data_IF_406302583669
#
_entry.id   IF_406302583669
#
_cell.length_a   1.000
_cell.length_b   1.000
_cell.length_c   1.000
_cell.angle_alpha   90.00
_cell.angle_beta   90.00
_cell.angle_gamma   90.00
#
_symmetry.space_group_name_H-M   'P 1'
#
loop_
_entity.id
_entity.type
_entity.pdbx_description
1 polymer ?
#
# COMPACT_ATOMS: atom_id res chain seq x y z
N UNK A 1 -22.93 -3.34 6.74
CA UNK A 1 -23.22 -4.45 7.50
C UNK A 1 -21.34 -4.26 8.20
N UNK A 2 -21.40 -4.10 9.29
CA UNK A 2 -20.05 -3.59 10.11
C UNK A 2 -18.80 -4.91 9.64
N UNK A 3 -18.10 -5.02 8.56
CA UNK A 3 -17.37 -5.99 8.71
C UNK A 3 -15.88 -5.93 9.95
N UNK A 4 -15.52 -6.90 11.00
CA UNK A 4 -14.99 -6.73 11.78
C UNK A 4 -13.71 -7.96 11.67
N UNK A 5 -12.67 -7.25 12.10
CA UNK A 5 -11.26 -8.27 11.95
C UNK A 5 -11.38 -9.26 12.54
N UNK A 6 -12.10 -9.39 13.73
CA UNK A 6 -11.85 -10.80 14.23
C UNK A 6 -12.70 -12.12 13.46
N UNK A 7 -13.37 -11.96 12.74
CA UNK A 7 -14.10 -12.20 11.43
C UNK A 7 -13.27 -12.48 10.46
N UNK A 8 -12.25 -11.66 10.36
CA UNK A 8 -10.99 -11.98 8.99
C UNK A 8 -10.15 -12.67 10.10
N UNK A 9 -9.34 -12.46 11.19
CA UNK A 9 -8.49 -13.05 11.29
C UNK A 9 -8.58 -14.82 12.11
N UNK A 10 -9.18 -16.01 11.42
CA UNK A 10 -9.39 -16.60 11.64
C UNK A 10 -8.39 -17.74 11.95
N UNK A 11 -8.60 -19.01 12.04
CA UNK A 11 -7.45 -19.82 12.58
C UNK A 11 -6.78 -20.18 10.76
N UNK A 12 -7.69 -20.39 10.07
CA UNK A 12 -7.32 -20.68 8.59
C UNK A 12 -6.25 -19.88 7.96
N UNK A 13 -6.70 -18.20 8.33
CA UNK A 13 -5.74 -17.38 8.06
C UNK A 13 -4.73 -17.47 8.62
N UNK A 14 -4.45 -17.58 10.09
CA UNK A 14 -3.84 -17.63 10.94
C UNK A 14 -2.53 -18.87 10.82
N UNK A 15 -3.08 -20.09 10.07
CA UNK A 15 -2.81 -21.36 9.41
C UNK A 15 -1.24 -20.61 8.63
N UNK A 16 -1.94 -19.95 7.30
CA UNK A 16 -1.58 -19.48 6.57
C UNK A 16 -0.31 -18.59 6.67
N UNK A 17 -0.40 -17.72 7.88
CA UNK A 17 0.87 -17.07 8.24
C UNK A 17 1.95 -17.70 8.55
N UNK A 18 1.48 -18.64 9.20
CA UNK A 18 2.76 -19.58 9.88
C UNK A 18 3.55 -20.56 8.64
N UNK A 19 2.55 -20.80 7.68
CA UNK A 19 3.17 -21.52 6.39
C UNK A 19 4.03 -20.48 6.05
N UNK A 20 3.72 -18.79 5.95
CA UNK A 20 4.70 -18.28 5.43
C UNK A 20 5.96 -17.79 6.34
N UNK A 21 5.59 -18.06 7.33
CA UNK A 21 6.71 -17.63 8.36
C UNK A 21 7.78 -18.93 8.14
N UNK A 22 7.37 -20.24 8.31
CA UNK A 22 8.15 -21.65 7.61
C UNK A 22 8.96 -21.57 6.09
N UNK A 23 8.40 -20.67 4.93
CA UNK A 23 9.07 -20.07 4.12
C UNK A 23 9.97 -18.99 4.11
N UNK A 24 9.94 -18.36 5.12
CA UNK A 24 11.44 -17.30 5.46
C UNK A 24 11.85 -17.82 6.10
N UNK A 25 11.81 -18.49 7.31
CA UNK A 25 12.92 -19.15 8.00
C UNK A 25 13.53 -20.06 6.91
N UNK A 26 13.19 -20.92 6.23
CA UNK A 26 13.61 -21.82 5.28
C UNK A 26 14.44 -20.92 3.97
N UNK A 27 14.01 -19.98 3.93
CA UNK A 27 14.91 -19.01 3.01
C UNK A 27 16.16 -18.15 3.83
N UNK A 28 16.11 -18.06 5.22
CA UNK A 28 17.51 -17.26 6.05
C UNK A 28 18.16 -18.50 6.19
N UNK A 29 17.86 -19.79 6.73
CA UNK A 29 18.66 -20.57 6.91
C UNK A 29 18.79 -21.45 6.28
N UNK A 30 18.98 -20.95 4.64
CA UNK A 30 19.74 -21.51 3.71
C UNK A 30 20.56 -20.30 3.26
N UNK A 31 20.51 -19.36 3.54
CA UNK A 31 21.61 -18.31 3.39
C UNK A 31 22.70 -18.23 5.03
N UNK A 32 22.25 -18.85 5.63
CA UNK A 32 23.01 -19.02 6.87
C UNK A 32 23.78 -20.19 6.13
N UNK A 33 23.42 -21.14 5.91
CA UNK A 33 24.77 -22.61 5.39
C UNK A 33 25.08 -22.35 4.38
N UNK A 34 24.80 -21.14 2.87
CA UNK A 34 25.64 -20.78 2.07
C UNK A 34 26.80 -19.88 2.86
N UNK A 35 26.46 -19.22 3.29
CA UNK A 35 27.73 -18.02 3.95
C UNK A 35 28.24 -18.76 4.83
N UNK A 36 27.80 -19.94 5.71
CA UNK A 36 28.79 -20.72 6.97
C UNK A 36 29.82 -21.56 5.89
N UNK A 37 29.34 -22.56 4.68
CA UNK A 37 30.01 -23.24 3.89
C UNK A 37 30.91 -22.45 2.68
N UNK A 38 30.64 -21.20 2.40
CA UNK A 38 31.51 -20.08 1.87
C UNK A 38 32.72 -19.38 2.96
N UNK A 39 32.48 -19.11 4.58
CA UNK A 39 33.44 -18.63 5.37
C UNK A 39 34.63 -19.93 5.36
N UNK A 40 33.71 -21.20 5.53
CA UNK A 40 34.41 -22.37 5.82
C UNK A 40 35.29 -22.83 4.94
N UNK A 41 34.62 -22.55 3.77
CA UNK A 41 35.63 -23.19 2.46
C UNK A 41 36.95 -21.96 2.36
N UNK A 42 36.96 -20.85 2.34
CA UNK A 42 37.81 -19.90 2.43
C UNK A 42 38.67 -19.86 3.30
N UNK A 43 38.23 -19.85 4.83
CA UNK A 43 39.60 -20.00 5.91
C UNK A 43 40.49 -21.25 5.62
N UNK A 44 39.84 -22.58 4.97
CA UNK A 44 40.13 -23.65 4.37
C UNK A 44 41.08 -23.18 3.37
N UNK A 45 41.05 -22.78 2.03
CA UNK A 45 41.60 -22.20 1.21
C UNK A 45 42.58 -21.31 1.40
N UNK A 46 42.46 -20.00 2.15
CA UNK A 46 43.32 -19.51 2.82
C UNK A 46 44.66 -20.64 3.50
N UNK A 47 44.66 -21.47 4.65
CA UNK A 47 45.35 -22.20 4.82
C UNK A 47 46.29 -23.38 4.00
N UNK A 48 45.27 -23.68 2.98
CA UNK A 48 46.19 -24.69 1.87
C UNK A 48 46.47 -24.40 0.56
N UNK A 49 46.26 -22.92 0.43
CA UNK A 49 46.46 -22.12 -1.13
C UNK A 49 46.40 -23.44 -1.80
N UNK A 50 45.22 -23.99 -2.15
CA UNK A 50 44.70 -25.25 -2.89
C UNK A 50 43.41 -25.10 -3.99
N UNK A 51 43.63 -24.08 -4.93
CA UNK A 51 42.29 -23.66 -6.33
C UNK A 51 41.47 -24.67 -6.31
N UNK A 52 41.16 -26.03 -6.22
CA UNK A 52 40.60 -26.88 -6.04
C UNK A 52 38.99 -26.60 -5.37
N UNK A 53 39.58 -26.09 -3.38
CA UNK A 53 38.43 -25.75 -2.87
C UNK A 53 37.78 -24.91 -3.31
N UNK A 54 38.20 -23.73 -3.88
CA UNK A 54 37.38 -23.09 -4.93
C UNK A 54 36.12 -23.35 -5.62
N UNK A 55 36.33 -24.06 -6.81
CA UNK A 55 35.95 -24.74 -7.55
C UNK A 55 34.87 -26.08 -6.72
N UNK A 56 35.52 -26.91 -5.69
CA UNK A 56 33.83 -27.37 -4.73
C UNK A 56 33.18 -26.23 -4.23
N UNK A 57 33.62 -26.08 -3.60
CA UNK A 57 32.61 -24.43 -2.74
C UNK A 57 31.38 -23.92 -4.18
N UNK A 58 32.05 -23.74 -5.28
CA UNK A 58 31.31 -23.09 -6.41
C UNK A 58 30.18 -24.29 -6.51
N UNK A 59 30.53 -25.55 -7.02
CA UNK A 59 29.60 -26.83 -7.16
C UNK A 59 28.50 -26.82 -6.02
N UNK A 60 28.96 -26.97 -4.77
CA UNK A 60 28.29 -27.05 -3.97
C UNK A 60 27.03 -25.97 -3.67
N UNK A 61 27.72 -24.51 -3.86
CA UNK A 61 26.53 -23.42 -4.08
C UNK A 61 25.64 -23.54 -4.85
N UNK A 62 26.08 -23.91 -6.14
CA UNK A 62 25.12 -24.18 -7.25
C UNK A 62 24.20 -25.22 -6.90
N UNK A 63 24.96 -26.87 -6.89
CA UNK A 63 23.34 -27.63 -6.30
C UNK A 63 22.94 -27.54 -5.32
N UNK A 64 23.21 -26.59 -4.08
CA UNK A 64 22.50 -26.34 -2.92
C UNK A 64 21.51 -25.74 -3.74
N UNK A 65 21.54 -24.25 -4.04
CA UNK A 65 20.71 -23.26 -4.69
C UNK A 65 19.68 -23.97 -5.52
N UNK A 66 20.11 -24.94 -6.44
CA UNK A 66 19.30 -25.69 -7.27
C UNK A 66 18.21 -26.54 -6.83
N UNK A 67 18.42 -27.56 -6.06
CA UNK A 67 18.13 -28.37 -4.92
C UNK A 67 17.11 -28.03 -3.99
N UNK A 68 18.16 -26.11 -3.09
CA UNK A 68 16.91 -26.14 -1.53
C UNK A 68 16.28 -24.82 -1.62
N UNK A 69 17.03 -24.07 -3.06
CA UNK A 69 16.80 -22.45 -3.14
C UNK A 69 15.31 -22.25 -3.12
N UNK A 70 15.03 -21.41 -2.33
CA UNK A 70 13.60 -20.52 -2.46
C UNK A 70 13.68 -19.60 -2.75
N UNK A 71 13.35 -18.88 -3.78
CA UNK A 71 13.76 -17.10 -4.34
C UNK A 71 12.63 -16.47 -3.56
N UNK A 72 13.49 -15.22 -3.23
CA UNK A 72 13.15 -14.38 -2.13
C UNK A 72 11.87 -13.68 -2.65
N UNK A 73 11.77 -13.46 -3.93
CA UNK A 73 10.56 -13.10 -5.04
C UNK A 73 9.34 -14.28 -4.82
N UNK A 74 9.49 -15.58 -4.76
CA UNK A 74 8.16 -16.33 -4.27
C UNK A 74 8.04 -15.79 -3.08
N UNK A 75 8.70 -16.07 -1.79
CA UNK A 75 8.33 -15.37 -0.73
C UNK A 75 7.28 -13.72 -0.80
N UNK A 76 7.83 -12.84 -1.20
CA UNK A 76 7.39 -11.76 -1.50
C UNK A 76 6.32 -11.94 -1.98
N UNK A 77 5.73 -12.50 -3.33
CA UNK A 77 4.58 -12.84 -3.92
C UNK A 77 3.40 -13.76 -3.20
N UNK A 78 3.96 -14.45 -2.07
CA UNK A 78 3.04 -15.56 -1.16
C UNK A 78 2.87 -14.49 -0.26
N UNK A 79 3.55 -13.64 0.40
CA UNK A 79 3.04 -12.60 1.35
C UNK A 79 2.19 -12.28 1.37
N UNK A 80 2.37 -11.23 -0.16
CA UNK A 80 1.04 -10.10 -0.93
C UNK A 80 0.09 -10.76 -0.88
N UNK A 81 -0.35 -11.76 -1.68
CA UNK A 81 -1.02 -12.46 -1.77
C UNK A 81 -1.75 -13.50 -0.60
N UNK A 82 -1.33 -13.60 0.35
CA UNK A 82 -1.91 -14.33 1.49
C UNK A 82 -2.76 -13.22 2.44
N UNK A 83 -1.70 -11.96 2.15
CA UNK A 83 -2.07 -11.19 3.36
C UNK A 83 -3.47 -10.10 2.92
N UNK A 84 -2.79 -9.35 1.98
CA UNK A 84 -3.22 -8.21 1.35
C UNK A 84 -4.16 -8.99 0.33
N UNK A 85 -4.23 -9.85 -0.73
CA UNK A 85 -5.26 -10.61 -1.50
C UNK A 85 -6.06 -11.22 -0.54
N UNK A 86 -6.05 -11.65 0.68
CA UNK A 86 -7.08 -12.36 2.05
C UNK A 86 -7.42 -10.90 2.25
N UNK A 87 -7.31 -10.31 2.53
CA UNK A 87 -8.02 -8.93 2.79
C UNK A 87 -9.09 -8.21 1.82
N UNK A 88 -8.42 -8.12 0.57
CA UNK A 88 -9.38 -7.73 -1.03
C UNK A 88 -10.60 -8.88 -0.67
N UNK A 89 -10.30 -9.94 -0.79
CA UNK A 89 -11.55 -10.80 -1.15
C UNK A 89 -12.47 -10.88 0.20
N UNK A 90 -11.55 -10.79 1.10
CA UNK A 90 -12.89 -10.61 2.44
C UNK A 90 -13.84 -9.62 2.70
N UNK A 91 -13.09 -8.70 2.53
CA UNK A 91 -14.06 -7.00 2.33
C UNK A 91 -14.86 -6.68 0.98
N UNK A 92 -14.26 -7.04 -0.06
CA UNK A 92 -14.87 -7.34 -1.44
C UNK A 92 -14.89 -8.62 -1.95
N UNK A 93 -16.13 -9.48 -1.66
CA UNK A 93 -16.40 -10.89 -2.23
C UNK A 93 -16.44 -10.95 -4.33
N UNK A 94 -15.41 -11.96 -4.42
CA UNK A 94 -15.23 -11.66 -5.92
C UNK A 94 -13.87 -10.83 -6.81
N UNK A 95 -12.97 -9.94 -5.38
CA UNK A 95 -12.03 -9.46 -5.87
C UNK A 95 -11.13 -10.27 -6.64
N UNK A 96 -10.66 -9.79 -7.55
CA UNK A 96 -9.43 -10.28 -8.34
C UNK A 96 -8.49 -9.55 -7.66
N UNK A 97 -7.14 -10.02 -7.84
CA UNK A 97 -5.90 -9.55 -7.24
C UNK A 97 -4.52 -9.63 -8.28
N UNK A 98 -4.11 -8.87 -8.27
CA UNK A 98 -3.10 -8.34 -9.03
C UNK A 98 -1.47 -7.79 -8.27
N UNK A 99 -0.54 -8.45 -8.52
CA UNK A 99 0.55 -7.89 -7.51
C UNK A 99 1.19 -6.92 -8.54
N UNK A 100 1.03 -6.92 -9.67
CA UNK A 100 2.21 -6.01 -10.59
C UNK A 100 1.72 -4.74 -11.38
N UNK A 101 -0.16 -4.90 -10.91
CA UNK A 101 -0.94 -3.77 -11.28
C UNK A 101 -0.86 -2.64 -10.38
N UNK A 102 -1.34 -1.39 -10.59
CA UNK A 102 -1.54 -0.55 -9.88
C UNK A 102 -2.37 0.63 -10.26
N UNK A 103 -2.86 1.80 -9.62
CA UNK A 103 -3.65 2.83 -10.39
C UNK A 103 -2.99 3.79 -11.25
N UNK A 104 -3.32 4.28 -12.46
CA UNK A 104 -2.25 4.82 -13.53
C UNK A 104 -2.45 6.52 -12.51
N UNK A 105 -1.20 7.10 -12.98
CA UNK A 105 -1.18 8.17 -12.78
C UNK A 105 -2.11 9.42 -13.43
N UNK A 106 -2.70 9.07 -14.24
CA UNK A 106 -3.31 10.02 -15.09
C UNK A 106 -4.42 10.40 -14.25
N UNK A 107 -5.38 8.68 -13.32
CA UNK A 107 -6.76 8.36 -12.88
C UNK A 107 -6.08 9.48 -11.27
N UNK A 108 -4.78 9.41 -10.67
CA UNK A 108 -4.15 10.27 -9.71
C UNK A 108 -4.37 11.74 -10.29
N UNK A 109 -4.02 12.47 -11.33
CA UNK A 109 -3.89 13.51 -11.45
C UNK A 109 -5.10 13.81 -11.78
N UNK A 110 -6.17 13.56 -12.44
CA UNK A 110 -7.63 13.37 -12.56
C UNK A 110 -8.36 13.87 -11.27
N UNK A 111 -8.32 12.76 -10.05
CA UNK A 111 -8.86 12.85 -9.02
C UNK A 111 -8.00 14.14 -8.06
N UNK A 112 -6.91 14.76 -8.34
CA UNK A 112 -6.10 15.84 -7.77
C UNK A 112 -5.15 15.64 -6.40
N UNK A 113 -5.08 13.93 -6.61
CA UNK A 113 -4.30 13.21 -5.28
C UNK A 113 -2.55 14.17 -6.00
N UNK A 114 -1.83 13.61 -6.82
CA UNK A 114 -0.96 14.51 -7.66
C UNK A 114 -1.80 15.31 -8.72
N UNK A 115 -0.84 16.69 -8.07
CA UNK A 115 -1.08 17.43 -9.27
C UNK A 115 0.36 18.04 -10.39
N UNK A 116 1.54 17.35 -9.84
CA UNK A 116 2.67 17.37 -10.90
C UNK A 116 2.79 16.02 -11.38
N UNK A 117 3.77 16.56 -12.48
CA UNK A 117 4.31 15.05 -12.88
C UNK A 117 5.58 14.56 -11.83
N UNK A 118 5.55 13.42 -10.97
CA UNK A 118 6.42 12.99 -10.03
C UNK A 118 7.44 11.92 -10.91
N UNK A 119 8.81 12.32 -10.79
CA UNK A 119 9.88 11.46 -11.22
C UNK A 119 9.87 9.95 -11.11
N UNK A 120 9.48 9.27 -9.96
CA UNK A 120 9.55 7.94 -9.65
C UNK A 120 7.63 7.83 -9.23
N UNK A 121 7.42 6.96 -9.98
CA UNK A 121 6.10 6.19 -9.70
C UNK A 121 5.87 5.37 -9.95
N UNK A 122 5.36 4.31 -8.97
CA UNK A 122 5.09 3.15 -9.00
C UNK A 122 3.85 2.18 -8.03
N UNK A 123 3.71 1.02 -7.74
CA UNK A 123 2.89 1.01 -7.19
C UNK A 123 2.57 -0.66 -7.01
N UNK A 124 1.78 -1.26 -6.00
CA UNK A 124 1.69 -3.04 -6.26
C UNK A 124 0.43 -3.04 -5.82
N UNK A 125 -0.15 -4.80 -5.54
CA UNK A 125 -1.02 -5.47 -5.07
C UNK A 125 -2.87 -4.55 -4.84
N UNK A 126 -2.78 -4.31 -6.73
CA UNK A 126 -4.10 -4.27 -6.88
C UNK A 126 -4.94 -5.28 -6.82
N UNK A 127 -6.43 -4.74 -5.91
CA UNK A 127 -7.70 -5.52 -6.19
C UNK A 127 -8.67 -4.63 -6.60
N UNK A 128 -8.80 -5.51 -7.37
CA UNK A 128 -10.46 -4.69 -8.70
C UNK A 128 -11.55 -5.92 -7.98
N UNK A 129 -12.35 -5.16 -8.25
CA UNK A 129 -14.13 -5.17 -7.69
C UNK A 129 -15.00 -4.90 -8.80
N UNK A 130 -16.24 -5.97 -9.66
CA UNK A 130 -16.84 -5.05 -10.61
C UNK A 130 -18.04 -5.12 -9.26
N UNK A 131 -18.48 -3.18 -9.79
CA UNK A 131 -20.17 -3.46 -8.91
C UNK A 131 -20.97 -2.47 -10.01
N UNK A 132 -21.59 -3.81 -10.51
CA UNK A 132 -22.54 -3.54 -11.29
C UNK A 132 -21.57 -3.00 -12.87
N UNK A 133 -21.63 -1.97 -13.40
CA UNK A 133 -21.19 -2.05 -14.63
C UNK A 133 -20.17 -0.70 -14.43
N UNK A 134 -19.68 -0.46 -12.87
CA UNK A 134 -18.75 0.28 -12.21
C UNK A 134 -17.26 -0.62 -12.06
N UNK A 135 -16.93 0.06 -11.47
CA UNK A 135 -15.33 -0.81 -11.01
C UNK A 135 -14.68 -0.04 -9.72
N UNK A 136 -14.36 -0.81 -8.58
CA UNK A 136 -13.12 -0.36 -7.87
C UNK A 136 -12.21 -1.04 -7.89
N UNK A 137 -11.21 -0.34 -7.93
CA UNK A 137 -9.81 -0.65 -8.21
C UNK A 137 -9.26 -0.05 -6.80
N UNK A 138 -8.20 -0.71 -5.66
CA UNK A 138 -7.21 -0.42 -4.99
C UNK A 138 -6.16 -1.06 -4.79
N UNK A 139 -4.80 -0.16 -4.70
CA UNK A 139 -3.82 -0.49 -4.68
C UNK A 139 -3.18 0.39 -3.75
N UNK A 140 -1.71 -0.41 -3.44
CA UNK A 140 -0.84 0.39 -2.78
C UNK A 140 0.18 1.06 -3.63
N UNK A 141 0.59 2.71 -3.31
CA UNK A 141 1.30 3.52 -4.34
C UNK A 141 2.42 3.90 -3.17
N UNK A 142 3.25 3.95 -4.45
CA UNK A 142 4.63 4.65 -4.11
C UNK A 142 4.89 6.21 -4.84
N UNK A 143 5.14 7.28 -4.56
CA UNK A 143 5.13 8.39 -5.66
C UNK A 143 6.13 9.32 -4.90
N UNK A 144 7.74 9.69 -5.52
CA UNK A 144 8.35 10.32 -5.31
C UNK A 144 8.51 11.43 -6.17
N UNK A 145 8.83 12.47 -5.95
CA UNK A 145 9.59 13.48 -6.74
C UNK A 145 10.82 13.67 -6.09
N UNK A 146 11.99 14.18 -6.88
CA UNK A 146 13.42 14.86 -6.86
C UNK A 146 13.21 16.14 -7.77
N UNK A 147 13.95 17.09 -6.62
CA UNK A 147 14.41 18.54 -7.19
C UNK A 147 15.69 18.77 -6.87
N UNK A 148 16.19 20.33 -7.08
CA UNK A 148 17.29 20.98 -6.79
C UNK A 148 16.61 21.59 -5.02
N UNK A 149 17.15 21.89 -4.16
CA UNK A 149 17.00 22.62 -2.96
C UNK A 149 17.69 24.07 -3.52
N UNK A 150 16.69 25.12 -2.42
CA UNK A 150 17.45 26.69 -2.85
C UNK A 150 18.64 26.50 -2.66
N UNK A 151 19.77 25.61 -1.96
CA UNK A 151 20.92 25.85 -1.53
C UNK A 151 21.54 25.04 -2.87
N UNK A 152 20.88 23.96 -3.58
CA UNK A 152 21.69 23.71 -4.65
C UNK A 152 21.44 22.31 -4.61
N UNK A 153 21.18 21.44 -3.49
CA UNK A 153 21.48 20.36 -3.33
C UNK A 153 20.23 19.50 -4.11
N UNK A 154 20.56 18.08 -4.47
CA UNK A 154 19.28 17.30 -4.95
C UNK A 154 19.00 16.83 -3.66
N UNK A 155 17.50 17.06 -3.49
CA UNK A 155 16.67 16.23 -2.34
C UNK A 155 15.53 15.02 -3.30
N UNK A 156 15.18 14.25 -2.35
CA UNK A 156 14.22 13.05 -2.47
C UNK A 156 13.03 13.49 -1.36
N UNK A 157 11.91 13.26 -2.03
CA UNK A 157 10.89 13.48 -0.90
C UNK A 157 9.93 12.52 -2.18
N UNK A 158 8.89 12.07 -0.46
CA UNK A 158 8.07 11.26 -0.92
C UNK A 158 6.52 12.40 -0.78
N UNK A 159 5.57 12.16 -2.10
CA UNK A 159 5.08 12.87 -2.75
C UNK A 159 3.41 12.06 -2.09
N UNK A 160 3.53 11.15 -2.20
CA UNK A 160 1.90 10.10 -1.10
C UNK A 160 2.86 8.51 -1.33
N UNK A 161 2.83 7.85 -0.38
CA UNK A 161 3.21 6.95 0.21
C UNK A 161 1.76 6.10 0.69
N UNK A 162 1.09 5.03 0.51
CA UNK A 162 -0.31 4.43 1.35
C UNK A 162 -1.00 3.75 0.29
N UNK A 163 -2.13 3.49 0.60
CA UNK A 163 -3.42 3.00 -0.23
C UNK A 163 -3.77 3.98 -0.77
N UNK A 164 -4.32 3.52 -1.93
CA UNK A 164 -5.31 4.06 -2.97
C UNK A 164 -6.15 3.48 -3.36
N UNK A 165 -7.56 4.20 -3.54
CA UNK A 165 -8.79 3.46 -3.97
C UNK A 165 -9.15 4.00 -4.62
N UNK A 166 -10.31 3.97 -6.02
CA UNK A 166 -10.74 4.27 -6.85
C UNK A 166 -11.67 3.64 -7.72
N UNK A 167 -13.38 4.32 -7.65
CA UNK A 167 -14.35 3.80 -7.93
C UNK A 167 -14.69 4.38 -9.20
N UNK A 168 -14.50 3.74 -10.60
CA UNK A 168 -14.39 4.75 -11.69
C UNK A 168 -15.97 4.12 -11.81
N UNK A 169 -16.87 5.99 -12.07
CA UNK A 169 -17.92 5.92 -12.60
C UNK A 169 -18.61 7.01 -12.72
N UNK A 170 -19.47 7.50 -13.74
CA UNK A 170 -19.73 9.00 -14.43
C UNK A 170 -20.21 9.99 -12.71
N UNK A 171 -19.71 10.46 -12.45
CA UNK A 171 -20.04 11.63 -11.31
C UNK A 171 -20.77 12.75 -11.76
N UNK A 172 -20.50 13.24 -13.43
CA UNK A 172 -21.15 14.73 -13.19
C UNK A 172 -20.56 15.95 -12.78
N UNK A 173 -19.59 16.07 -12.22
CA UNK A 173 -18.88 16.36 -11.79
C UNK A 173 -17.50 17.06 -12.57
N UNK A 174 -17.83 18.51 -12.66
CA UNK A 174 -16.89 18.71 -13.66
C UNK A 174 -15.57 19.49 -13.03
N UNK A 175 -15.15 20.08 -11.70
CA UNK A 175 -14.67 20.44 -10.54
C UNK A 175 -14.45 19.54 -9.87
N UNK A 176 -13.07 18.87 -9.27
CA UNK A 176 -13.13 18.07 -8.22
C UNK A 176 -13.81 18.36 -6.71
N UNK A 177 -14.50 17.89 -6.37
CA UNK A 177 -15.07 18.17 -4.84
C UNK A 177 -13.68 17.16 -4.07
N UNK A 178 -12.78 17.55 -2.85
CA UNK A 178 -11.64 17.12 -2.15
C UNK A 178 -12.20 17.48 -0.72
N UNK A 179 -11.48 16.19 -0.02
CA UNK A 179 -11.93 16.39 1.32
C UNK A 179 -10.22 15.75 2.00
N UNK A 180 -9.67 16.65 2.67
CA UNK A 180 -8.35 16.66 2.53
C UNK A 180 -7.50 16.74 4.19
N UNK A 181 -6.89 16.02 4.69
CA UNK A 181 -6.15 16.36 5.60
C UNK A 181 -4.91 17.23 5.48
N UNK A 182 -4.77 18.55 5.58
CA UNK A 182 -4.26 19.65 6.22
C UNK A 182 -2.63 19.49 5.37
N UNK A 183 -2.34 18.56 5.75
CA UNK A 183 -0.78 18.14 5.80
C UNK A 183 -0.34 17.25 4.65
N UNK A 184 -1.37 16.42 3.68
CA UNK A 184 -1.59 16.11 3.00
C UNK A 184 -0.85 16.31 1.47
N UNK A 185 -1.64 17.77 0.99
CA UNK A 185 -1.49 18.45 -0.18
C UNK A 185 0.04 19.61 0.26
N UNK A 186 0.94 19.68 -0.26
CA UNK A 186 1.84 20.71 0.02
C UNK A 186 1.81 21.67 -1.28
N UNK A 187 1.02 21.35 -2.36
CA UNK A 187 0.77 22.27 -3.05
C UNK A 187 -1.12 22.76 -2.88
N UNK A 188 -1.45 23.42 -2.26
CA UNK A 188 -2.68 24.27 -2.06
C UNK A 188 -3.20 24.56 -3.67
N UNK A 189 -4.34 23.94 -3.77
CA UNK A 189 -5.03 25.03 -5.12
C UNK A 189 -5.80 25.56 -4.55
N UNK A 190 -6.65 26.96 -5.43
CA UNK A 190 -7.20 27.87 -4.90
C UNK A 190 -7.38 28.20 -3.67
N UNK A 191 -6.94 29.31 -3.01
CA UNK A 191 -7.31 29.45 -1.36
C UNK A 191 -9.07 29.98 -1.68
N UNK A 192 -8.75 30.56 -2.95
CA UNK A 192 -10.77 30.88 -3.35
C UNK A 192 -11.69 30.07 -2.51
N UNK A 193 -11.33 28.98 -2.72
CA UNK A 193 -12.14 27.53 -2.80
C UNK A 193 -11.72 26.82 -1.04
N UNK A 194 -11.18 27.07 -0.82
CA UNK A 194 -10.43 26.62 0.54
C UNK A 194 -11.95 26.92 1.72
N UNK A 195 -13.02 25.76 2.44
CA UNK A 195 -13.46 26.35 3.51
C UNK A 195 -12.81 25.14 4.66
N UNK A 196 -12.84 25.53 6.05
CA UNK A 196 -12.74 24.92 6.80
C UNK A 196 -14.33 24.06 7.16
N UNK A 197 -13.76 23.33 7.57
CA UNK A 197 -14.84 21.81 8.54
C UNK A 197 -15.03 22.55 9.95
N UNK A 198 -15.56 23.28 10.23
CA UNK A 198 -15.73 24.38 11.61
C UNK A 198 -15.44 23.33 12.62
N UNK A 199 -15.74 22.04 12.90
CA UNK A 199 -15.77 21.51 14.28
C UNK A 199 -13.95 20.73 13.91
N UNK A 200 -13.32 20.55 13.03
CA UNK A 200 -12.38 19.59 13.12
C UNK A 200 -10.65 20.28 12.53
N UNK A 201 -9.62 21.05 13.09
CA UNK A 201 -8.82 21.52 12.70
C UNK A 201 -7.81 21.18 11.45
N UNK A 202 -8.48 19.99 11.44
CA UNK A 202 -7.11 19.32 10.44
C UNK A 202 -7.54 18.92 9.06
N UNK A 203 -8.92 18.54 9.20
CA UNK A 203 -9.66 18.43 8.12
C UNK A 203 -10.22 19.66 6.84
N UNK A 204 -9.85 19.67 5.68
CA UNK A 204 -10.18 20.73 4.89
C UNK A 204 -10.96 20.04 3.77
N UNK A 205 -11.90 20.83 3.24
CA UNK A 205 -12.93 20.85 2.40
C UNK A 205 -12.79 21.97 1.08
N UNK A 206 -12.47 21.13 -0.06
CA UNK A 206 -12.42 22.12 -1.31
C UNK A 206 -13.55 21.74 -2.43
N UNK A 207 -14.49 22.76 -2.26
CA UNK A 207 -15.40 22.75 -3.49
C UNK A 207 -15.83 23.83 -4.14
N UNK A 208 -16.35 24.24 -5.18
CA UNK A 208 -16.78 25.60 -5.56
C UNK A 208 -18.53 24.96 -5.61
N UNK A 209 -19.35 24.20 -5.57
CA UNK A 209 -20.81 23.76 -5.43
C UNK A 209 -20.42 23.64 -3.77
N UNK A 210 -21.24 24.20 -2.83
CA UNK A 210 -21.78 23.86 -1.48
C UNK A 210 -23.45 22.39 -1.67
N UNK A 211 -23.95 22.46 -2.77
CA UNK A 211 -24.58 21.64 -2.54
C UNK A 211 -24.68 20.22 -3.56
N UNK A 212 -23.73 20.50 -4.23
CA UNK A 212 -22.98 19.12 -4.83
C UNK A 212 -22.17 18.57 -3.85
N UNK A 213 -21.10 19.20 -2.80
CA UNK A 213 -20.45 18.90 -1.72
C UNK A 213 -21.79 18.10 -0.31
N UNK A 214 -22.48 18.58 -0.14
CA UNK A 214 -23.50 18.25 0.75
C UNK A 214 -23.77 16.87 0.67
N UNK A 215 -24.72 16.43 -1.02
CA UNK A 215 -24.95 15.63 -1.86
C UNK A 215 -24.29 14.06 -1.52
N UNK A 216 -22.70 14.65 -1.71
CA UNK A 216 -21.91 13.18 -1.97
C UNK A 216 -21.14 13.54 -0.28
N UNK A 217 -21.14 14.17 -0.10
CA UNK A 217 -20.35 13.96 1.91
C UNK A 217 -21.73 14.60 2.96
N UNK A 218 -22.33 13.17 3.46
CA UNK A 218 -23.06 13.08 4.37
C UNK A 218 -22.59 13.24 6.08
N UNK A 219 -23.31 13.98 6.79
CA UNK A 219 -22.48 14.23 7.90
C UNK A 219 -21.91 12.78 8.74
N UNK A 220 -22.74 11.66 8.45
CA UNK A 220 -22.42 10.30 8.55
C UNK A 220 -21.05 9.76 7.97
N UNK A 221 -20.77 10.07 6.70
CA UNK A 221 -19.13 9.64 6.26
C UNK A 221 -18.31 10.77 6.89
N UNK A 222 -18.36 12.26 7.22
CA UNK A 222 -17.60 13.02 7.60
C UNK A 222 -17.85 12.58 8.85
N UNK A 223 -18.36 12.53 9.53
CA UNK A 223 -17.79 11.47 11.20
C UNK A 223 -16.94 10.31 10.97
N UNK A 224 -17.23 9.51 10.22
CA UNK A 224 -16.48 8.24 9.78
C UNK A 224 -14.88 8.58 9.07
N UNK A 225 -14.73 9.56 8.20
CA UNK A 225 -13.31 10.06 7.89
C UNK A 225 -12.47 10.32 9.45
N UNK A 226 -12.97 11.46 10.26
CA UNK A 226 -12.69 11.95 11.20
C UNK A 226 -12.13 10.68 11.95
N UNK A 227 -12.91 10.00 12.58
CA UNK A 227 -13.32 9.03 13.85
C UNK A 227 -11.56 8.06 13.31
N UNK A 228 -11.96 7.67 12.01
CA UNK A 228 -11.08 6.97 11.49
C UNK A 228 -9.45 7.62 11.28
N UNK A 229 -9.25 8.86 10.89
CA UNK A 229 -8.13 9.59 10.91
C UNK A 229 -7.41 9.57 12.83
N UNK A 230 -8.53 10.29 13.46
CA UNK A 230 -8.40 9.92 15.24
C UNK A 230 -7.65 8.69 15.52
N UNK A 231 -8.18 7.67 15.81
CA UNK A 231 -8.39 6.44 15.71
C UNK A 231 -7.00 5.55 15.28
N UNK A 232 -6.18 5.69 14.00
CA UNK A 232 -5.70 5.19 13.39
C UNK A 232 -3.90 6.30 12.99
N UNK A 233 -4.14 7.88 13.09
CA UNK A 233 -3.53 8.39 13.11
C UNK A 233 -2.55 8.56 11.63
N UNK A 234 -3.87 8.44 11.05
CA UNK A 234 -3.44 8.64 9.44
C UNK A 234 -3.93 9.59 8.78
N UNK A 235 -3.44 9.82 7.59
CA UNK A 235 -3.71 11.43 6.79
C UNK A 235 -4.42 10.74 5.57
N UNK A 236 -6.03 10.77 5.35
CA UNK A 236 -7.25 10.77 4.48
C UNK A 236 -6.84 12.14 3.54
N UNK A 237 -7.39 11.60 1.97
CA UNK A 237 -7.87 12.53 0.94
C UNK A 237 -8.79 11.49 0.38
N UNK A 238 -10.21 12.27 0.21
CA UNK A 238 -11.26 11.93 -0.63
C UNK A 238 -11.56 13.25 -1.58
N UNK A 239 -11.58 12.50 -3.04
CA UNK A 239 -11.69 13.25 -4.23
C UNK A 239 -13.06 12.88 -5.15
N UNK A 240 -13.81 13.40 -5.13
CA UNK A 240 -15.22 13.49 -6.37
C UNK A 240 -15.06 13.95 -7.82
N UNK A 241 -14.77 13.15 -8.53
CA UNK A 241 -14.19 14.33 -9.91
C UNK A 241 -15.21 13.36 -11.36
N UNK A 242 -15.01 14.08 -12.31
CA UNK A 242 -15.17 13.27 -13.45
C UNK A 242 -15.96 12.25 -13.62
N UNK A 243 -14.37 11.21 -13.61
CA UNK A 243 -13.96 10.19 -13.90
C UNK A 243 -14.63 9.19 -12.84
N UNK A 244 -14.95 9.59 -11.60
CA UNK A 244 -15.15 8.71 -10.82
C UNK A 244 -14.55 9.86 -8.92
N UNK A 245 -14.74 8.62 -7.83
CA UNK A 245 -14.21 8.27 -6.92
C UNK A 245 -12.82 8.01 -6.12
N UNK A 246 -12.25 8.84 -5.68
CA UNK A 246 -10.60 8.77 -5.15
C UNK A 246 -10.64 8.56 -3.58
N UNK A 247 -10.17 7.62 -2.95
CA UNK A 247 -10.00 7.77 -1.93
C UNK A 247 -8.80 7.12 -1.34
N UNK A 248 -7.84 8.20 -0.83
CA UNK A 248 -6.66 7.49 -0.81
C UNK A 248 -6.19 7.54 1.16
N UNK A 249 -5.24 6.73 1.42
CA UNK A 249 -4.74 7.12 2.96
C UNK A 249 -3.25 7.08 2.82
N UNK A 250 -2.35 7.78 3.78
CA UNK A 250 -1.09 7.87 3.59
C UNK A 250 -0.52 6.90 4.40
N UNK A 251 0.26 6.34 4.37
CA UNK A 251 0.91 5.56 5.30
C UNK A 251 2.29 5.71 5.85
N UNK A 252 2.35 6.08 7.12
CA UNK A 252 4.03 6.29 7.38
C UNK A 252 5.32 5.60 6.88
N UNK A 253 5.83 5.24 5.88
CA UNK A 253 7.40 5.01 5.79
C UNK A 253 7.82 3.89 6.87
N UNK A 254 7.39 3.76 8.19
CA UNK A 254 8.11 3.09 8.83
C UNK A 254 6.88 2.29 9.43
N UNK A 255 5.82 1.87 8.76
CA UNK A 255 4.08 0.37 9.12
C UNK A 255 5.33 -0.35 8.01
N UNK A 256 5.96 -1.20 8.70
CA UNK A 256 6.97 -2.39 8.19
C UNK A 256 6.28 -3.39 6.90
N UNK A 257 4.98 -3.38 7.64
CA UNK A 257 4.45 -4.32 6.64
C UNK A 257 3.66 -3.94 4.61
N UNK A 258 4.52 -2.91 4.31
CA UNK A 258 4.66 -2.65 2.88
C UNK A 258 6.01 -3.47 2.72
N UNK A 259 6.97 -3.88 3.33
CA UNK A 259 7.62 -4.65 3.05
C UNK A 259 8.01 -5.96 2.98
N UNK A 260 7.48 -7.02 2.57
CA UNK A 260 8.03 -8.38 2.49
C UNK A 260 9.29 -8.87 2.85
N UNK A 261 9.78 -8.45 3.84
CA UNK A 261 10.97 -8.65 3.69
C UNK A 261 11.34 -9.38 4.74
N UNK A 262 12.78 -10.51 4.60
CA UNK A 262 12.67 -11.61 4.87
C UNK A 262 13.15 -11.46 6.68
N UNK A 263 13.56 -10.45 7.20
CA UNK A 263 13.94 -10.06 8.71
C UNK A 263 11.97 -9.96 9.17
N UNK A 264 11.27 -9.50 8.65
CA UNK A 264 10.01 -9.03 9.31
C UNK A 264 9.03 -10.69 9.52
N UNK A 265 8.65 -10.98 10.61
CA UNK A 265 7.90 -12.07 11.04
C UNK A 265 6.32 -11.16 10.14
N UNK A 266 6.03 -12.54 9.58
CA UNK A 266 4.62 -12.24 8.21
C UNK A 266 3.41 -12.25 9.56
N UNK A 267 3.86 -13.21 10.73
CA UNK A 267 2.95 -13.06 12.15
C UNK A 267 2.79 -11.92 13.00
N UNK A 268 2.37 -10.83 12.47
CA UNK A 268 2.79 -9.38 13.11
C UNK A 268 1.00 -9.03 13.45
N UNK A 269 -0.07 -9.36 14.33
CA UNK A 269 -1.71 -9.14 14.20
C UNK A 269 -1.63 -7.78 14.27
N UNK A 270 -0.91 -6.65 14.48
CA UNK A 270 -0.72 -5.46 15.13
C UNK A 270 -0.79 -4.87 13.65
N UNK A 271 0.06 -5.26 12.58
CA UNK A 271 0.05 -4.78 11.35
C UNK A 271 -0.68 -5.21 11.05
N UNK A 272 -0.96 -6.36 10.67
CA UNK A 272 -2.19 -6.65 10.02
C UNK A 272 -3.96 -6.02 10.50
N UNK A 273 -3.93 -5.90 11.90
CA UNK A 273 -4.96 -4.90 11.79
C UNK A 273 -5.38 -3.75 11.14
N UNK A 274 -3.99 -3.06 11.03
CA UNK A 274 -3.83 -2.20 10.98
C UNK A 274 -3.99 -1.74 9.13
N UNK A 275 -3.17 -2.71 8.77
CA UNK A 275 -3.31 -2.79 7.46
C UNK A 275 -5.35 -3.19 6.39
N UNK A 276 -6.13 -3.87 7.79
CA UNK A 276 -6.82 -4.62 7.50
C UNK A 276 -7.87 -3.61 7.53
N UNK A 277 -7.85 -2.84 8.62
CA UNK A 277 -8.56 -1.34 8.79
C UNK A 277 -8.43 -0.41 8.09
N UNK A 278 -7.08 -0.08 7.33
CA UNK A 278 -7.25 0.48 6.60
C UNK A 278 -7.74 0.42 5.12
N UNK A 279 -7.79 -1.01 4.58
CA UNK A 279 -8.33 -1.57 3.27
C UNK A 279 -9.99 -1.65 3.48
N UNK A 280 -10.11 -1.97 4.62
CA UNK A 280 -11.81 -1.25 4.97
C UNK A 280 -12.22 -0.09 5.07
N UNK A 281 -11.74 0.56 5.91
CA UNK A 281 -12.06 2.08 5.52
C UNK A 281 -11.95 2.93 3.89
N UNK A 282 -11.06 2.30 3.02
CA UNK A 282 -11.29 2.75 2.02
C UNK A 282 -12.26 1.49 0.98
N UNK A 283 -12.54 0.67 1.28
CA UNK A 283 -13.58 0.29 0.69
C UNK A 283 -14.79 0.27 0.51
N UNK A 284 -14.92 0.67 2.26
CA UNK A 284 -16.45 1.61 2.69
C UNK A 284 -16.77 2.83 2.37
N UNK A 285 -15.67 3.34 2.05
CA UNK A 285 -16.17 5.22 1.72
C UNK A 285 -16.17 4.83 0.52
N UNK A 286 -15.50 3.90 -0.44
CA UNK A 286 -15.77 3.66 -1.97
C UNK A 286 -17.36 2.97 -2.27
N UNK A 287 -17.53 2.57 -1.53
CA UNK A 287 -19.23 1.51 -1.82
C UNK A 287 -19.67 2.80 -1.24
N UNK A 288 -20.14 3.58 0.10
CA UNK A 288 -20.77 4.86 0.45
C UNK A 288 -21.05 6.00 -0.54
N UNK A 289 -19.90 6.49 -1.00
CA UNK A 289 -19.60 7.45 -2.13
C UNK A 289 -20.02 7.02 -3.57
N UNK A 290 -21.45 6.83 -3.33
CA UNK A 290 -22.04 6.52 -4.84
C UNK A 290 -23.40 7.68 -4.89
N UNK A 291 -22.99 8.49 -5.74
CA UNK A 291 -24.02 9.68 -6.16
C UNK A 291 -25.43 9.54 -6.60
#
# INVERSE_FOLDING_TARGET
MSVRFEAFYTAAFQTSLNDLDRIRRRIITNYFVIGFVMFAGFTFEAITWMLIGILVIVLFVMFYIRTFGISTQYYQQQFFLRIQGSIGRFLLPSSSFDLNRYIKLTELQAAGLIVHHPQQYGGRNMIEHAVGDDQIRIAEMDIRSSGRGEDGKPFQRTDFSGIVGVHAMHTGIANPLMLVHHDLLKTEPDPSIRRKIDDHQDLVAWYVDKEAFARWFSPSQLYQVVSFMEAANKQVFISVFEGGVCVAVAIPEKEKFRDAGLWTKANQEKEIRSLFETYRFVSEMLLSLNG
#
